data_IF_319893677027
#
_entry.id   IF_319893677027
#
_cell.length_a   1.000
_cell.length_b   1.000
_cell.length_c   1.000
_cell.angle_alpha   90.00
_cell.angle_beta   90.00
_cell.angle_gamma   90.00
#
_symmetry.space_group_name_H-M   'P 1'
#
loop_
_entity.id
_entity.type
_entity.pdbx_description
1 polymer ?
#
# COMPACT_ATOMS: atom_id res chain seq x y z
N UNK A 1 -15.70 -0.33 -2.83
CA UNK A 1 -15.66 0.23 -1.81
C UNK A 1 -15.62 1.53 -1.60
N UNK A 2 -16.44 2.05 -0.55
CA UNK A 2 -16.54 3.51 0.04
C UNK A 2 -15.30 4.22 0.15
N UNK A 3 -14.90 5.03 0.19
CA UNK A 3 -13.83 5.93 -0.08
C UNK A 3 -13.95 6.64 1.24
N UNK A 4 -12.56 6.68 2.30
CA UNK A 4 -13.03 6.97 3.49
C UNK A 4 -12.18 8.78 3.52
N UNK A 5 -12.34 9.30 4.20
CA UNK A 5 -12.28 11.11 4.34
C UNK A 5 -10.92 10.67 4.95
N UNK A 6 -9.61 11.45 5.02
CA UNK A 6 -8.38 11.39 5.57
C UNK A 6 -8.87 11.51 7.14
N UNK A 7 -9.54 11.95 8.06
CA UNK A 7 -9.37 11.78 9.35
C UNK A 7 -10.23 10.75 9.90
N UNK A 8 -11.07 10.20 9.05
CA UNK A 8 -11.77 8.45 9.47
C UNK A 8 -10.11 7.67 8.98
N UNK A 9 -9.62 8.02 8.52
CA UNK A 9 -8.70 7.01 8.04
C UNK A 9 -6.90 7.25 8.99
N UNK A 10 -6.88 8.50 9.84
CA UNK A 10 -6.46 8.46 10.83
C UNK A 10 -6.61 8.03 11.71
N UNK A 11 -7.97 8.28 12.62
CA UNK A 11 -8.62 7.76 13.39
C UNK A 11 -8.47 6.08 13.38
N UNK A 12 -8.62 5.60 12.42
CA UNK A 12 -8.24 3.75 12.47
C UNK A 12 -6.62 3.72 12.17
N UNK A 13 -5.98 4.30 11.79
CA UNK A 13 -4.20 4.59 11.71
C UNK A 13 -4.10 4.02 13.32
N UNK A 14 -4.76 5.18 14.15
CA UNK A 14 -4.03 5.01 15.77
C UNK A 14 -5.01 4.33 16.37
N UNK A 15 -6.28 3.20 15.84
CA UNK A 15 -6.86 2.14 16.62
C UNK A 15 -6.13 1.18 16.20
N UNK A 16 -5.40 0.72 14.82
CA UNK A 16 -4.86 -0.30 15.01
C UNK A 16 -3.56 -0.74 15.30
N UNK A 17 -2.48 0.81 15.70
CA UNK A 17 -1.24 1.28 16.30
C UNK A 17 -1.80 0.37 17.64
N UNK A 18 -2.30 1.32 18.55
CA UNK A 18 -2.87 0.72 20.08
C UNK A 18 -3.29 -0.94 20.19
N UNK A 19 -3.91 -1.85 18.78
CA UNK A 19 -3.91 -2.85 19.01
C UNK A 19 -2.44 -3.60 18.68
N UNK A 20 -1.64 -3.56 17.79
CA UNK A 20 -0.17 -3.64 17.53
C UNK A 20 0.59 -3.75 18.27
N UNK A 21 0.46 -2.52 19.34
CA UNK A 21 0.87 -2.30 20.48
C UNK A 21 0.86 -3.16 21.58
N UNK A 22 -0.17 -4.19 21.35
CA UNK A 22 -0.59 -5.41 22.58
C UNK A 22 -0.21 -6.58 22.06
N UNK A 23 0.10 -6.51 20.52
CA UNK A 23 0.53 -8.20 20.30
C UNK A 23 1.73 -8.28 20.05
N UNK A 24 2.78 -6.46 19.75
CA UNK A 24 4.02 -6.97 19.68
C UNK A 24 4.87 -6.36 20.41
N UNK A 25 6.18 -6.60 20.33
CA UNK A 25 7.21 -5.96 21.30
C UNK A 25 8.12 -5.19 20.52
N UNK A 26 7.90 -3.61 20.81
CA UNK A 26 8.55 -2.72 20.28
C UNK A 26 9.37 -1.93 20.71
N UNK A 27 10.43 -1.47 20.23
CA UNK A 27 11.74 -0.36 20.91
C UNK A 27 13.21 -1.00 21.19
N UNK A 28 13.07 -2.72 20.83
CA UNK A 28 13.98 -3.89 21.31
C UNK A 28 14.94 -3.81 20.07
N UNK A 29 15.95 -4.05 19.92
CA UNK A 29 16.81 -4.60 18.84
C UNK A 29 16.57 -5.56 18.08
N UNK A 30 15.83 -6.40 18.12
CA UNK A 30 14.72 -7.32 17.63
C UNK A 30 13.16 -6.95 17.63
N UNK A 31 12.95 -5.84 18.16
CA UNK A 31 11.34 -5.54 18.16
C UNK A 31 10.56 -4.99 16.73
N UNK A 32 9.23 -5.52 16.99
CA UNK A 32 8.25 -5.00 15.59
C UNK A 32 9.27 -3.25 15.01
N UNK A 33 8.69 -3.08 14.31
CA UNK A 33 8.37 -1.67 13.72
C UNK A 33 7.33 -1.40 13.03
N UNK A 34 6.79 -0.83 13.35
CA UNK A 34 5.31 -0.07 12.74
C UNK A 34 5.65 0.94 11.72
N UNK A 35 5.27 1.23 10.65
CA UNK A 35 5.79 2.25 9.33
C UNK A 35 4.18 2.52 8.54
N UNK A 36 4.23 3.81 8.19
CA UNK A 36 2.83 3.90 8.16
C UNK A 36 3.40 4.31 5.87
N UNK A 37 2.65 3.30 5.13
CA UNK A 37 2.54 4.12 3.12
C UNK A 37 2.45 5.36 3.21
N UNK A 38 1.79 5.96 4.00
CA UNK A 38 1.80 7.85 3.41
C UNK A 38 3.18 8.36 3.59
N UNK A 39 3.96 7.84 4.78
CA UNK A 39 5.25 8.56 4.71
C UNK A 39 5.92 8.70 2.92
N UNK A 40 6.34 7.89 2.52
CA UNK A 40 6.87 7.28 1.19
C UNK A 40 5.86 8.03 0.51
N UNK A 41 4.60 7.24 -0.12
CA UNK A 41 3.77 7.54 -1.14
C UNK A 41 2.90 8.94 -1.22
N UNK A 42 2.67 9.33 -0.19
CA UNK A 42 2.29 11.16 -0.22
C UNK A 42 3.23 11.67 -0.87
N UNK A 43 4.42 11.35 -0.81
CA UNK A 43 5.48 12.26 -1.55
C UNK A 43 6.09 11.99 -2.96
N UNK A 44 4.95 10.72 -3.52
CA UNK A 44 5.22 10.58 -5.07
C UNK A 44 4.01 11.59 -5.96
N UNK A 45 4.67 11.90 -6.86
CA UNK A 45 4.13 13.12 -7.49
C UNK A 45 3.18 12.26 -8.91
N UNK A 46 1.96 12.30 -9.56
CA UNK A 46 1.01 11.07 -10.22
C UNK A 46 2.16 11.16 -11.61
N UNK A 47 3.03 11.95 -11.76
CA UNK A 47 4.30 11.61 -13.09
C UNK A 47 5.06 10.59 -12.44
N UNK A 48 5.59 11.11 -11.44
CA UNK A 48 7.02 10.26 -10.92
C UNK A 48 5.83 8.36 -10.54
N UNK A 49 5.18 8.69 -10.42
CA UNK A 49 4.06 7.31 -10.10
C UNK A 49 4.04 6.16 -11.04
N UNK A 50 3.55 7.50 -12.80
CA UNK A 50 3.31 6.57 -13.86
C UNK A 50 4.70 5.68 -14.38
N UNK A 51 5.63 7.38 -14.53
CA UNK A 51 6.91 6.58 -15.05
C UNK A 51 7.74 6.18 -14.16
N UNK A 52 8.19 5.87 -13.02
CA UNK A 52 9.10 4.99 -12.12
C UNK A 52 8.32 4.24 -11.92
N UNK A 53 7.46 3.58 -11.71
CA UNK A 53 6.91 2.63 -11.03
C UNK A 53 5.45 1.89 -12.37
N UNK A 54 4.99 2.74 -12.71
CA UNK A 54 3.86 2.07 -13.96
C UNK A 54 4.17 1.37 -14.71
N UNK A 55 5.22 2.24 -15.67
CA UNK A 55 5.92 1.15 -16.71
C UNK A 55 6.70 -0.04 -16.74
N UNK A 56 6.30 -0.33 -15.50
CA UNK A 56 7.28 -1.85 -15.32
C UNK A 56 6.29 -2.72 -14.89
N UNK A 57 4.69 -2.46 -15.25
CA UNK A 57 3.71 -3.01 -14.88
C UNK A 57 2.96 -2.89 -16.46
N UNK A 58 2.80 -4.13 -17.01
CA UNK A 58 1.85 -4.36 -17.85
C UNK A 58 0.36 -4.72 -17.84
N UNK A 59 -0.73 -4.04 -18.71
CA UNK A 59 -1.84 -3.60 -18.14
C UNK A 59 -2.34 -5.62 -18.04
N UNK A 60 -2.00 -6.37 -19.04
CA UNK A 60 -2.40 -7.94 -19.29
C UNK A 60 -2.02 -8.51 -18.35
N UNK A 61 -1.16 -8.48 -17.91
CA UNK A 61 -0.21 -8.78 -16.83
C UNK A 61 -0.89 -8.78 -15.42
N UNK A 62 -1.68 -7.32 -15.21
CA UNK A 62 -2.17 -7.42 -13.92
C UNK A 62 -3.63 -7.98 -14.19
N UNK A 63 -4.20 -7.84 -15.56
CA UNK A 63 -5.86 -8.06 -15.55
C UNK A 63 -5.62 -10.10 -15.92
N UNK A 64 -4.69 -10.33 -15.57
CA UNK A 64 -4.51 -11.72 -15.70
C UNK A 64 -4.10 -12.08 -13.62
N UNK A 65 -4.18 -11.44 -12.92
CA UNK A 65 -4.36 -11.14 -11.44
C UNK A 65 -5.70 -12.36 -11.01
N UNK A 66 -5.62 -12.85 -10.25
CA UNK A 66 -7.12 -13.63 -10.04
C UNK A 66 -7.53 -12.12 -8.82
N UNK A 67 -7.06 -11.85 -8.56
CA UNK A 67 -7.73 -10.60 -7.44
C UNK A 67 -8.31 -9.49 -8.32
N UNK A 68 -7.50 -8.91 -9.55
CA UNK A 68 -8.43 -8.10 -10.25
C UNK A 68 -9.06 -8.87 -11.65
N UNK A 69 -9.18 -10.20 -12.07
CA UNK A 69 -9.57 -10.76 -12.76
C UNK A 69 -11.17 -10.94 -12.08
N UNK A 70 -11.27 -11.56 -10.96
CA UNK A 70 -12.77 -11.83 -10.14
C UNK A 70 -13.48 -10.25 -10.12
N UNK A 71 -12.50 -9.68 -10.04
CA UNK A 71 -13.50 -7.58 -9.66
C UNK A 71 -13.69 -7.45 -11.11
N UNK A 72 -12.99 -7.68 -12.44
CA UNK A 72 -13.32 -7.33 -13.59
C UNK A 72 -14.83 -7.30 -13.75
N UNK A 73 -14.97 -8.74 -13.61
CA UNK A 73 -16.63 -9.00 -14.62
C UNK A 73 -17.86 -8.20 -13.18
N UNK A 74 -17.83 -7.65 -12.26
CA UNK A 74 -18.25 -6.79 -11.66
C UNK A 74 -18.04 -5.31 -11.60
N UNK A 75 -16.79 -4.95 -12.31
CA UNK A 75 -16.32 -3.60 -12.47
C UNK A 75 -15.27 -2.85 -11.76
N UNK A 76 -14.19 -3.07 -12.07
CA UNK A 76 -13.40 -2.06 -11.03
C UNK A 76 -13.07 -1.17 -11.51
N UNK A 77 -12.50 0.03 -10.37
CA UNK A 77 -12.26 1.33 -10.37
C UNK A 77 -10.60 1.21 -10.84
N UNK A 78 -10.73 2.52 -11.61
CA UNK A 78 -8.78 2.74 -11.87
C UNK A 78 -8.49 2.85 -10.39
N UNK A 79 -8.43 3.42 -9.10
CA UNK A 79 -8.14 3.19 -7.68
C UNK A 79 -7.91 2.05 -7.44
N UNK A 80 -8.83 1.12 -7.90
CA UNK A 80 -8.39 -0.14 -6.64
C UNK A 80 -7.65 -1.30 -7.69
N UNK A 81 -7.83 -0.94 -9.08
CA UNK A 81 -6.71 -1.60 -9.97
C UNK A 81 -5.27 -1.12 -9.73
N UNK A 82 -4.96 0.01 -9.75
CA UNK A 82 -3.40 0.91 -9.31
C UNK A 82 -3.33 0.35 -7.92
N UNK A 83 -4.12 -0.04 -7.15
CA UNK A 83 -3.47 -0.43 -5.73
C UNK A 83 -3.22 -1.69 -5.80
N UNK A 84 -2.74 -2.58 -6.46
CA UNK A 84 -1.19 -3.80 -6.56
C UNK A 84 0.33 -3.06 -6.76
N UNK A 85 0.04 -1.85 -7.59
CA UNK A 85 1.46 -0.99 -7.69
C UNK A 85 1.80 -0.26 -6.50
N UNK A 86 0.82 0.87 -5.81
CA UNK A 86 0.83 1.23 -4.51
C UNK A 86 1.88 -0.32 -3.29
N UNK A 87 0.90 -1.30 -3.54
CA UNK A 87 1.83 -2.17 -2.60
C UNK A 87 3.15 -2.65 -3.34
N UNK A 88 3.41 -2.66 -4.05
CA UNK A 88 4.89 -2.93 -5.05
C UNK A 88 5.74 -2.26 -4.77
N UNK A 89 5.26 -0.99 -5.13
CA UNK A 89 6.30 0.30 -4.01
C UNK A 89 6.24 0.18 -2.43
N UNK A 90 5.48 -0.27 -1.54
CA UNK A 90 5.74 -0.38 -0.34
C UNK A 90 7.28 -1.43 -0.20
N UNK A 91 6.85 -2.66 -0.61
CA UNK A 91 8.21 -3.54 -0.52
C UNK A 91 8.98 -3.48 -0.95
N UNK A 92 9.01 -2.30 -1.94
CA UNK A 92 10.45 -2.35 -2.77
C UNK A 92 11.05 -0.86 -1.53
N UNK A 93 10.01 -0.06 -1.37
CA UNK A 93 10.58 0.78 -0.19
C UNK A 93 11.02 0.22 1.26
N UNK A 94 10.51 -0.66 1.65
CA UNK A 94 10.64 -1.91 2.33
C UNK A 94 12.39 -2.31 2.37
N UNK A 95 12.62 -2.91 1.61
CA UNK A 95 13.55 -3.80 1.11
C UNK A 95 14.83 -2.89 1.14
N UNK A 96 14.47 -1.68 0.71
CA UNK A 96 15.26 -0.61 0.45
C UNK A 96 16.28 -0.32 1.96
N UNK A 97 14.94 0.31 2.46
CA UNK A 97 15.75 1.08 3.87
C UNK A 97 15.42 0.63 5.11
N UNK A 98 14.67 -0.87 5.02
CA UNK A 98 14.68 -1.83 6.18
C UNK A 98 15.09 -2.81 5.83
N UNK A 99 15.55 -3.69 4.88
CA UNK A 99 16.06 -4.99 4.73
C UNK A 99 15.04 -6.12 4.67
N UNK A 100 13.56 -5.66 4.57
CA UNK A 100 12.48 -6.26 4.77
C UNK A 100 12.13 -7.24 3.43
#
# INVERSE_FOLDING_TARGET
RVLQTEEQVDKNIEGISKQMHNIFEFGTDHGAVLVNNRDWLGQISLISFLRDYGKHVGVNYMLGKDSIQSRLEHGISYTEFTYTILQAIDFGHLNRELNC
#
